data_IF_512895850020
#
_entry.id   IF_512895850020
#
_cell.length_a   1.000
_cell.length_b   1.000
_cell.length_c   1.000
_cell.angle_alpha   90.00
_cell.angle_beta   90.00
_cell.angle_gamma   90.00
#
_symmetry.space_group_name_H-M   'P 1'
#
loop_
_entity.id
_entity.type
_entity.pdbx_description
1 polymer ?
#
# COMPACT_ATOMS: atom_id res chain seq x y z
N UNK A 1 -24.25 29.30 10.65
CA UNK A 1 -24.56 28.15 9.70
C UNK A 1 -22.87 27.47 10.17
N UNK A 2 -23.09 26.13 10.44
CA UNK A 2 -22.51 24.79 10.62
C UNK A 2 -22.55 24.32 9.61
N UNK A 3 -21.68 24.71 8.57
CA UNK A 3 -21.37 23.54 7.44
C UNK A 3 -21.51 22.26 7.97
N UNK A 4 -22.27 21.57 7.42
CA UNK A 4 -22.67 20.38 7.60
C UNK A 4 -21.78 19.58 6.50
N UNK A 5 -20.55 19.31 7.16
CA UNK A 5 -19.71 17.98 6.63
C UNK A 5 -19.72 16.98 6.78
N UNK A 6 -20.37 16.81 5.85
CA UNK A 6 -20.63 15.82 5.57
C UNK A 6 -19.80 14.21 4.67
N UNK A 7 -19.19 14.09 5.77
CA UNK A 7 -18.25 12.65 5.45
C UNK A 7 -17.40 12.92 4.44
N UNK A 8 -16.92 13.87 4.19
CA UNK A 8 -16.12 14.01 2.82
C UNK A 8 -14.57 13.20 3.44
N UNK A 9 -14.37 12.15 2.70
CA UNK A 9 -13.17 11.30 3.54
C UNK A 9 -11.70 12.95 3.21
N UNK A 10 -10.57 12.56 3.86
CA UNK A 10 -9.23 13.33 3.88
C UNK A 10 -9.04 13.45 2.86
N UNK A 11 -9.06 12.78 1.75
CA UNK A 11 -8.46 12.39 0.47
C UNK A 11 -9.63 13.18 -0.58
N UNK A 12 -10.60 13.25 -0.13
CA UNK A 12 -11.45 14.84 -0.61
C UNK A 12 -10.83 16.37 -0.81
N UNK A 13 -10.74 16.29 0.59
CA UNK A 13 -10.08 17.78 1.02
C UNK A 13 -8.75 17.90 0.46
N UNK A 14 -8.27 16.86 0.20
CA UNK A 14 -6.70 17.18 -0.32
C UNK A 14 -6.78 17.88 -1.41
N UNK A 15 -5.73 18.62 -2.05
CA UNK A 15 -5.34 19.35 -3.39
C UNK A 15 -4.74 18.77 -4.36
N UNK A 16 -5.32 19.10 -5.37
CA UNK A 16 -4.47 18.23 -6.71
C UNK A 16 -3.23 18.09 -6.44
N UNK A 17 -2.26 18.60 -6.06
CA UNK A 17 -0.47 18.35 -6.21
C UNK A 17 -0.92 17.71 -4.85
N UNK A 18 -1.24 17.63 -4.07
CA UNK A 18 -0.65 17.10 -2.68
C UNK A 18 -1.37 15.42 -2.99
N UNK A 19 -2.16 15.24 -4.06
CA UNK A 19 -3.00 14.02 -4.29
C UNK A 19 -1.93 13.48 -5.45
N UNK A 20 -1.02 14.23 -6.34
CA UNK A 20 -0.41 13.44 -7.55
C UNK A 20 0.92 12.89 -6.40
N UNK A 21 1.25 13.66 -5.24
CA UNK A 21 2.07 13.53 -4.75
C UNK A 21 2.21 12.44 -4.29
N UNK A 22 1.29 12.09 -3.24
CA UNK A 22 1.11 10.75 -2.32
C UNK A 22 0.83 9.50 -3.51
N UNK A 23 0.13 9.34 -5.03
CA UNK A 23 -0.27 9.07 -5.62
C UNK A 23 1.66 8.09 -5.76
N UNK A 24 2.56 9.54 -6.44
CA UNK A 24 3.92 8.76 -6.61
C UNK A 24 4.57 8.25 -5.73
N UNK A 25 4.23 8.67 -4.62
CA UNK A 25 5.21 8.11 -3.13
C UNK A 25 4.76 6.81 -3.17
N UNK A 26 3.24 6.50 -3.11
CA UNK A 26 2.82 5.05 -3.19
C UNK A 26 2.86 4.09 -4.10
N UNK A 27 3.24 4.60 -5.25
CA UNK A 27 3.26 3.64 -6.63
C UNK A 27 5.16 3.76 -6.39
N UNK A 28 5.54 4.17 -6.13
CA UNK A 28 7.20 3.54 -5.64
C UNK A 28 7.22 2.86 -4.27
N UNK A 29 6.36 3.04 -3.18
CA UNK A 29 6.30 1.91 -2.22
C UNK A 29 6.18 0.70 -2.53
N UNK A 30 4.82 0.62 -3.39
CA UNK A 30 4.12 -0.60 -4.03
C UNK A 30 5.50 -0.99 -5.16
N UNK A 31 6.26 -0.29 -5.52
CA UNK A 31 7.46 -1.27 -6.60
C UNK A 31 8.23 -2.22 -5.72
N UNK A 32 8.86 -0.82 -4.85
CA UNK A 32 9.68 -2.01 -3.70
C UNK A 32 8.61 -3.11 -3.10
N UNK A 33 7.94 -2.86 -2.60
CA UNK A 33 7.15 -4.20 -1.56
C UNK A 33 6.74 -5.42 -3.11
N UNK A 34 6.71 -5.19 -4.68
CA UNK A 34 6.98 -6.11 -5.53
C UNK A 34 8.09 -6.40 -5.59
N UNK A 35 9.25 -5.92 -5.86
CA UNK A 35 10.31 -6.38 -6.04
C UNK A 35 10.83 -7.67 -4.79
N UNK A 36 10.57 -7.05 -3.70
CA UNK A 36 11.38 -7.64 -2.30
C UNK A 36 9.97 -8.87 -2.26
N UNK A 37 8.87 -9.20 -2.37
CA UNK A 37 8.04 -10.29 -2.32
C UNK A 37 8.38 -10.96 -3.81
N UNK A 38 8.64 -10.53 -5.13
CA UNK A 38 9.38 -11.38 -6.14
C UNK A 38 10.81 -11.77 -5.25
N UNK A 39 11.60 -11.46 -5.20
CA UNK A 39 12.69 -11.89 -4.56
C UNK A 39 12.59 -12.85 -3.42
N UNK A 40 11.83 -12.44 -2.03
CA UNK A 40 11.69 -13.73 -1.31
C UNK A 40 11.13 -14.88 -2.10
N UNK A 41 9.91 -14.86 -3.10
CA UNK A 41 9.03 -15.82 -3.38
C UNK A 41 9.76 -16.37 -5.26
N UNK A 42 10.81 -15.85 -5.65
CA UNK A 42 11.17 -16.10 -6.64
C UNK A 42 11.20 -17.53 -7.00
N UNK A 43 11.90 -18.54 -5.84
CA UNK A 43 11.80 -19.98 -6.17
C UNK A 43 11.15 -20.32 -5.12
N UNK A 44 10.19 -19.70 -4.73
CA UNK A 44 9.43 -20.55 -3.40
C UNK A 44 8.31 -21.88 -4.08
N UNK A 45 8.68 -23.17 -3.29
CA UNK A 45 7.66 -24.21 -4.87
C UNK A 45 6.40 -23.72 -3.65
N UNK A 46 5.07 -23.83 -4.47
CA UNK A 46 3.97 -23.47 -3.58
C UNK A 46 3.41 -24.47 -3.34
N UNK A 47 2.68 -24.53 -1.79
CA UNK A 47 2.54 -25.09 -1.18
C UNK A 47 2.83 -25.97 0.32
N UNK A 48 4.79 -25.80 0.07
CA UNK A 48 5.41 -26.10 0.92
C UNK A 48 4.88 -25.50 2.49
N UNK A 49 4.90 -26.25 3.33
CA UNK A 49 5.09 -25.65 5.05
C UNK A 49 5.75 -24.80 4.87
N UNK A 50 5.82 -23.73 5.14
CA UNK A 50 6.93 -22.83 5.68
C UNK A 50 7.41 -23.07 7.16
N UNK A 51 8.82 -23.25 7.11
CA UNK A 51 9.53 -23.53 8.39
C UNK A 51 9.55 -22.40 8.80
N UNK A 52 8.44 -22.24 9.75
CA UNK A 52 8.71 -20.91 10.81
C UNK A 52 7.49 -20.93 11.38
N UNK A 53 7.11 -22.06 12.27
CA UNK A 53 6.17 -22.11 13.71
C UNK A 53 6.68 -22.83 14.57
N UNK A 54 7.78 -22.28 15.35
CA UNK A 54 7.62 -23.38 16.62
C UNK A 54 6.17 -23.34 17.53
N UNK A 55 6.45 -24.46 18.07
CA UNK A 55 4.95 -24.78 18.58
C UNK A 55 4.30 -23.94 19.75
#
# INVERSE_FOLDING_TARGET
MTKRIGNKDEAQQRGKEEKKDIKRTNLAREAIKQAIAKAKYRNQVKRQPSESVPA
#
